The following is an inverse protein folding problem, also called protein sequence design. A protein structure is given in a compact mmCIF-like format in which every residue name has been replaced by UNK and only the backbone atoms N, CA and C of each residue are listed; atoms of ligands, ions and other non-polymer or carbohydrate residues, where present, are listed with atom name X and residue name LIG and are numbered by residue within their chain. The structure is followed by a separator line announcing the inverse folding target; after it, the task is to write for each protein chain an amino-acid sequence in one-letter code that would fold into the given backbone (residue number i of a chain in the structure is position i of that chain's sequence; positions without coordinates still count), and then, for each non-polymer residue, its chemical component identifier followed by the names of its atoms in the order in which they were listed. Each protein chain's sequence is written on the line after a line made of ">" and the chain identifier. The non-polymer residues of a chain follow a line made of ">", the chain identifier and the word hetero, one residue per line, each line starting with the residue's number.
data_IF_658960664655
#
_entry.id   IF_658960664655
#
_cell.length_a   1.000
_cell.length_b   1.000
_cell.length_c   1.000
_cell.angle_alpha   90.00
_cell.angle_beta   90.00
_cell.angle_gamma   90.00
#
_symmetry.space_group_name_H-M   'P 1'
#
loop_
_entity.id
_entity.type
_entity.pdbx_description
1 polymer ?
#
# COMPACT_ATOMS: atom_id res chain seq x y z
N UNK A 1 -5.64 18.31 -5.45
CA UNK A 1 -5.65 17.63 -6.36
C UNK A 1 -6.40 17.91 -7.16
N UNK A 2 -6.64 17.62 -8.83
CA UNK A 2 -7.83 17.64 -9.67
C UNK A 2 -8.75 16.77 -9.25
N UNK A 3 -9.98 17.53 -9.67
CA UNK A 3 -11.38 16.36 -9.53
C UNK A 3 -10.88 15.09 -10.53
N UNK A 4 -10.39 15.43 -11.60
CA UNK A 4 -9.87 14.25 -12.20
C UNK A 4 -8.35 13.17 -11.52
N UNK A 5 -7.80 13.03 -10.61
CA UNK A 5 -6.98 12.58 -9.74
C UNK A 5 -8.38 11.77 -8.60
N UNK A 6 -8.76 12.28 -8.53
CA UNK A 6 -9.57 11.85 -7.10
C UNK A 6 -10.56 10.10 -8.20
N UNK A 7 -11.39 10.96 -9.05
CA UNK A 7 -12.13 10.30 -9.39
C UNK A 7 -11.87 8.94 -10.33
N UNK A 8 -10.08 9.22 -10.67
CA UNK A 8 -9.45 8.04 -11.02
C UNK A 8 -8.57 6.96 -9.65
N UNK A 9 -8.51 7.88 -8.58
CA UNK A 9 -8.22 6.56 -6.95
C UNK A 9 -9.60 5.98 -7.04
N UNK A 10 -8.75 5.11 -6.12
CA UNK A 10 -9.41 4.16 -5.62
C UNK A 10 -8.51 3.51 -4.63
N UNK A 11 -9.88 2.39 -3.46
CA UNK A 11 -9.35 1.62 -2.37
C UNK A 11 -8.94 0.24 -3.04
N UNK A 12 -8.32 -0.77 -2.47
CA UNK A 12 -8.02 -1.91 -3.41
C UNK A 12 -7.92 -3.07 -2.06
N UNK A 13 -7.44 -4.21 -2.54
CA UNK A 13 -6.81 -4.93 -1.64
C UNK A 13 -6.09 -5.86 -2.66
N UNK A 14 -4.64 -5.88 -2.25
CA UNK A 14 -3.69 -6.82 -2.72
C UNK A 14 -3.33 -8.22 -2.90
N UNK A 15 -3.49 -9.77 -3.00
CA UNK A 15 -2.89 -10.45 -3.18
C UNK A 15 -2.05 -11.29 -4.11
N UNK A 16 -1.61 -12.16 -4.07
CA UNK A 16 -0.56 -12.91 -4.74
C UNK A 16 -1.77 -14.13 -5.78
N UNK A 17 -1.90 -14.30 -7.05
CA UNK A 17 -2.19 -14.54 -7.88
C UNK A 17 -3.00 -16.02 -6.89
N UNK A 18 -1.99 -16.83 -6.61
CA UNK A 18 -2.17 -18.11 -6.37
C UNK A 18 -3.22 -17.81 -4.73
N UNK A 19 -3.45 -16.47 -4.28
CA UNK A 19 -4.36 -16.45 -3.05
C UNK A 19 -3.38 -15.98 -1.78
N UNK A 20 -2.01 -16.51 -1.85
CA UNK A 20 -0.99 -15.83 -0.92
C UNK A 20 -1.39 -14.32 -0.58
N UNK A 21 -1.54 -14.10 0.58
CA UNK A 21 -2.07 -12.63 1.18
C UNK A 21 -0.39 -12.30 1.39
N UNK A 22 -0.66 -10.97 0.85
CA UNK A 22 0.57 -9.76 0.96
C UNK A 22 0.32 -8.69 2.89
N UNK A 23 1.40 -9.15 3.02
CA UNK A 23 1.67 -8.32 4.61
C UNK A 23 3.11 -7.48 4.81
N UNK A 24 2.96 -6.80 5.72
CA UNK A 24 4.03 -6.28 6.36
C UNK A 24 4.41 -7.11 8.39
N UNK A 25 4.52 -8.77 7.69
CA UNK A 25 4.84 -9.36 8.63
C UNK A 25 5.80 -10.73 7.90
N UNK A 26 6.35 -11.06 8.64
CA UNK A 26 7.21 -12.48 8.56
C UNK A 26 6.94 -13.62 9.49
N UNK A 27 6.92 -15.05 8.76
CA UNK A 27 6.89 -16.09 9.71
C UNK A 27 8.40 -16.45 10.52
N UNK A 28 7.97 -16.62 11.80
CA UNK A 28 9.07 -16.84 12.80
C UNK A 28 8.78 -18.18 13.44
N UNK A 29 9.75 -18.75 13.95
CA UNK A 29 9.90 -19.41 14.88
C UNK A 29 9.69 -21.01 14.36
N UNK A 30 10.13 -21.36 13.09
CA UNK A 30 10.20 -22.23 12.23
C UNK A 30 8.79 -22.75 11.92
N UNK A 31 8.18 -21.45 11.36
CA UNK A 31 6.42 -21.74 11.13
C UNK A 31 5.63 -21.38 12.53
N UNK A 32 5.58 -21.05 13.40
CA UNK A 32 4.79 -21.35 14.84
C UNK A 32 4.34 -20.18 14.91
N UNK A 33 4.52 -18.79 14.61
CA UNK A 33 4.31 -17.69 14.68
C UNK A 33 4.34 -16.84 13.33
N UNK A 34 3.72 -15.37 13.78
CA UNK A 34 3.82 -14.45 12.62
C UNK A 34 4.38 -12.86 13.45
N UNK A 35 5.63 -12.25 13.01
CA UNK A 35 5.94 -10.95 13.90
C UNK A 35 5.57 -9.56 12.68
N UNK A 36 5.30 -8.57 13.28
CA UNK A 36 5.71 -7.27 12.14
C UNK A 36 6.82 -7.16 11.51
N UNK A 37 6.94 -6.72 10.24
CA UNK A 37 8.61 -6.15 9.96
C UNK A 37 8.21 -5.06 8.41
N UNK A 38 9.31 -4.19 8.37
CA UNK A 38 9.35 -3.31 7.42
C UNK A 38 8.33 -3.35 6.03
N UNK A 39 9.43 -4.77 5.59
CA UNK A 39 9.58 -5.28 4.11
C UNK A 39 8.19 -5.96 3.83
N UNK A 40 7.70 -5.65 2.94
CA UNK A 40 6.35 -6.46 2.00
C UNK A 40 6.78 -8.26 2.03
N UNK A 41 5.89 -8.61 2.40
CA UNK A 41 6.18 -10.48 2.11
C UNK A 41 4.99 -11.09 1.63
N UNK A 42 4.56 -11.77 1.05
CA UNK A 42 3.93 -12.58 0.72
C UNK A 42 3.96 -13.63 2.17
N UNK A 43 2.45 -13.89 2.56
CA UNK A 43 2.80 -14.63 4.05
C UNK A 43 1.63 -15.48 3.97
N UNK A 44 1.36 -17.37 3.77
CA UNK A 44 0.29 -18.18 3.91
C UNK A 44 -0.05 -18.11 5.43
N UNK A 45 0.67 -17.47 6.46
CA UNK A 45 -0.23 -17.66 7.67
C UNK A 45 -1.14 -16.24 7.93
N UNK A 46 -1.14 -15.04 7.08
CA UNK A 46 -1.97 -14.18 7.13
C UNK A 46 -3.15 -14.12 6.41
N UNK A 47 -4.15 -13.43 7.16
CA UNK A 47 -5.86 -13.70 6.70
C UNK A 47 -6.40 -12.92 6.34
N UNK A 48 -5.88 -11.34 6.28
CA UNK A 48 -6.42 -9.81 6.02
C UNK A 48 -5.20 -9.58 4.85
N UNK A 49 -6.16 -9.57 3.74
CA UNK A 49 -5.51 -8.84 2.62
C UNK A 49 -5.08 -7.53 2.93
N UNK A 50 -3.81 -7.46 2.12
CA UNK A 50 -3.33 -5.81 2.14
C UNK A 50 -4.43 -4.95 1.85
N UNK A 51 -4.74 -3.50 2.24
CA UNK A 51 -5.33 -2.57 1.75
C UNK A 51 -4.15 -1.55 1.30
N UNK A 52 -4.41 -1.33 0.03
CA UNK A 52 -3.65 -0.29 -0.44
C UNK A 52 -4.58 0.32 -1.34
N UNK A 53 -4.48 2.16 -1.00
CA UNK A 53 -5.17 3.30 -1.52
C UNK A 53 -4.13 3.79 -2.72
N UNK A 54 -4.64 3.38 -3.97
CA UNK A 54 -4.13 3.56 -5.18
C UNK A 54 -4.21 5.40 -5.33
N UNK A 55 -3.85 6.00 -5.38
CA UNK A 55 -3.58 7.28 -5.68
C UNK A 55 -3.39 8.08 -7.23
N UNK A 56 -4.36 8.37 -7.69
CA UNK A 56 -3.91 8.52 -9.19
C UNK A 56 -3.05 9.97 -9.40
N UNK A 57 -1.81 9.91 -10.31
CA UNK A 57 -1.19 10.54 -10.55
C UNK A 57 -1.72 11.84 -12.01
N UNK A 58 -0.62 12.04 -12.94
CA UNK A 58 -0.50 12.65 -14.06
C UNK A 58 -0.91 12.07 -15.21
N UNK A 59 0.00 11.07 -14.72
CA UNK A 59 0.14 10.24 -16.11
C UNK A 59 -0.02 8.73 -16.48
N UNK A 60 -1.27 8.31 -15.73
CA UNK A 60 -1.95 7.40 -15.15
C UNK A 60 -1.01 6.36 -14.44
N UNK A 61 -0.32 6.83 -13.50
CA UNK A 61 0.53 6.03 -12.33
C UNK A 61 -0.04 6.68 -11.16
N UNK A 62 0.44 5.60 -10.09
CA UNK A 62 -0.22 5.65 -9.19
C UNK A 62 0.65 5.79 -7.98
N UNK A 63 0.43 6.84 -6.89
CA UNK A 63 1.40 6.54 -5.54
C UNK A 63 0.21 5.26 -4.83
N UNK A 64 1.02 4.54 -3.87
CA UNK A 64 0.30 3.60 -3.73
C UNK A 64 0.55 4.07 -1.76
N UNK A 65 -0.26 4.13 -1.50
CA UNK A 65 -0.68 4.16 0.18
C UNK A 65 -1.08 2.87 1.32
N UNK A 66 -0.85 2.54 2.11
CA UNK A 66 -0.97 1.30 2.64
C UNK A 66 -1.97 1.82 4.00
N UNK A 67 -3.42 1.50 4.21
CA UNK A 67 -4.05 1.22 4.96
C UNK A 67 -4.25 0.31 5.82
N UNK A 68 -3.55 0.04 6.90
CA UNK A 68 -3.58 -0.81 7.63
C UNK A 68 -2.64 -0.10 9.54
N UNK A 69 -2.65 -0.96 10.36
CA UNK A 69 -2.42 -0.41 11.81
C UNK A 69 -0.86 0.15 11.22
N UNK A 70 -0.36 1.19 12.24
CA UNK A 70 0.78 1.27 12.42
C UNK A 70 1.49 0.96 13.84
N UNK A 71 2.14 0.12 14.05
CA UNK A 71 2.56 -0.29 15.20
C UNK A 71 3.78 0.63 14.94
N UNK A 72 4.09 1.64 15.68
CA UNK A 72 5.01 2.35 16.25
C UNK A 72 5.98 1.36 16.58
N UNK A 73 6.95 1.31 16.19
CA UNK A 73 8.42 0.42 17.14
C UNK A 73 8.20 1.22 18.65
N UNK A 74 7.29 0.51 19.18
CA UNK A 74 7.64 0.51 20.85
C UNK A 74 8.94 0.15 21.38
N UNK A 75 9.77 1.00 21.89
CA UNK A 75 11.13 0.47 22.15
C UNK A 75 10.86 -1.19 23.31
N UNK A 76 11.40 -2.19 22.98
CA UNK A 76 11.24 -3.74 23.24
C UNK A 76 11.32 -3.61 25.11
N UNK A 77 10.09 -3.33 25.30
CA UNK A 77 10.21 -3.68 27.32
C UNK A 77 8.86 -3.56 27.62
N UNK A 78 7.61 -3.50 27.43
CA UNK A 78 5.97 -3.58 27.91
C UNK A 78 5.44 -5.03 27.72
N UNK A 79 5.88 -5.89 28.56
CA UNK A 79 4.80 -6.67 28.62
C UNK A 79 3.23 -6.39 29.21
N UNK A 80 2.56 -6.81 27.64
CA UNK A 80 1.07 -5.95 27.26
C UNK A 80 0.56 -6.96 26.65
N UNK A 81 -0.79 -7.62 27.16
CA UNK A 81 -1.54 -8.65 26.07
C UNK A 81 -1.84 -8.23 24.85
N UNK A 82 -2.48 -8.41 23.43
CA UNK A 82 -2.98 -7.60 22.67
C UNK A 82 -4.29 -7.97 22.63
N UNK A 83 -4.95 -6.72 23.00
CA UNK A 83 -6.95 -6.56 23.19
C UNK A 83 -7.05 -4.97 23.22
N UNK A 84 -6.48 -4.24 22.38
CA UNK A 84 -7.16 -3.11 22.18
C UNK A 84 -7.10 -3.08 20.35
N UNK A 85 -8.21 -3.31 19.19
CA UNK A 85 -8.60 -2.45 18.49
C UNK A 85 -8.38 -1.43 18.65
N UNK A 86 -7.70 -0.60 18.54
CA UNK A 86 -7.62 0.90 18.75
C UNK A 86 -7.44 0.85 17.11
N UNK A 87 -8.79 0.95 16.43
CA UNK A 87 -8.91 1.25 15.27
C UNK A 87 -8.64 2.84 14.90
N UNK A 88 -7.40 3.28 14.32
CA UNK A 88 -7.01 4.81 14.05
C UNK A 88 -7.76 5.05 13.02
N UNK A 89 -8.88 4.56 13.20
CA UNK A 89 -9.77 4.51 10.92
C UNK A 89 -11.09 4.57 11.63
N UNK A 90 -11.82 4.83 12.69
CA UNK A 90 -13.12 5.14 12.85
C UNK A 90 -13.20 7.16 12.37
N UNK A 91 -12.87 7.37 11.29
CA UNK A 91 -13.44 8.02 10.42
C UNK A 91 -14.62 7.97 9.20
N UNK A 92 -15.54 8.66 9.73
CA UNK A 92 -16.74 8.07 8.99
C UNK A 92 -16.74 8.53 7.49
N UNK A 93 -15.43 9.67 7.28
CA UNK A 93 -15.63 10.20 5.67
C UNK A 93 -14.72 9.89 4.84
N UNK A 94 -14.59 9.69 3.74
CA UNK A 94 -13.80 8.93 2.54
C UNK A 94 -12.85 9.71 1.81
N UNK A 95 -13.00 11.39 2.34
CA UNK A 95 -12.51 12.23 2.01
C UNK A 95 -11.15 13.16 2.63
N UNK A 96 -11.05 12.18 3.87
CA UNK A 96 -9.76 12.77 4.75
C UNK A 96 -8.25 12.24 4.01
N UNK A 97 -8.44 11.25 3.60
CA UNK A 97 -7.90 10.87 2.15
C UNK A 97 -6.87 11.95 1.16
N UNK A 98 -7.64 12.67 0.88
CA UNK A 98 -7.14 13.78 -0.35
C UNK A 98 -6.37 14.81 0.36
N UNK A 99 -6.77 14.94 1.78
CA UNK A 99 -5.94 16.38 2.14
C UNK A 99 -4.39 16.11 3.10
N UNK A 100 -4.49 14.79 2.81
CA UNK A 100 -3.10 14.27 2.98
C UNK A 100 -1.83 15.08 1.77
N UNK A 101 -1.67 16.09 1.95
CA UNK A 101 -0.86 16.69 1.38
C UNK A 101 -0.87 17.72 0.02
N UNK A 102 -0.79 18.81 0.00
CA UNK A 102 -1.34 20.00 -1.11
C UNK A 102 -0.26 19.32 -2.39
N UNK A 103 -0.89 19.08 -3.26
CA UNK A 103 -0.72 18.64 -4.69
C UNK A 103 -0.29 19.65 -5.25
N UNK A 104 -0.22 20.72 -4.99
CA UNK A 104 0.45 21.79 -5.93
C UNK A 104 1.76 21.63 -5.76
N UNK A 105 2.50 21.47 -7.51
CA UNK A 105 3.58 21.97 -7.93
C UNK A 105 4.04 23.31 -7.56
N UNK A 106 5.32 23.25 -7.05
CA UNK A 106 5.93 24.38 -7.01
C UNK A 106 5.78 25.89 -7.54
N UNK A 107 5.03 26.70 -7.51
CA UNK A 107 4.99 28.06 -8.59
C UNK A 107 5.09 28.99 -6.97
N UNK A 108 5.96 29.56 -6.45
CA UNK A 108 6.49 31.38 -5.56
C UNK A 108 5.76 31.72 -4.84
N UNK A 109 6.40 32.47 -3.35
CA UNK A 109 6.36 32.86 -2.62
C UNK A 109 4.51 33.66 -1.87
N UNK A 110 4.05 33.27 -1.29
CA UNK A 110 3.81 34.57 -0.50
C UNK A 110 3.36 34.22 0.79
N UNK A 111 3.94 34.98 2.14
CA UNK A 111 3.48 34.84 3.34
C UNK A 111 2.52 35.30 3.84
N UNK A 112 1.76 34.25 4.77
CA UNK A 112 0.46 34.29 5.47
C UNK A 112 0.43 33.09 6.22
N UNK A 113 1.34 33.12 7.95
CA UNK A 113 0.02 31.97 8.49
C UNK A 113 -0.76 32.27 8.91
N UNK A 114 -2.03 31.70 8.76
CA UNK A 114 -3.11 31.53 9.81
C UNK A 114 -3.09 30.77 9.92
N UNK A 115 -2.93 30.26 11.63
CA UNK A 115 -2.96 28.81 12.05
C UNK A 115 -4.46 28.43 11.72
N UNK A 116 -4.45 27.42 11.02
CA UNK A 116 -5.12 26.64 11.01
C UNK A 116 -5.16 25.51 12.70
N UNK A 117 -6.50 25.13 13.41
CA UNK A 117 -6.86 24.75 13.98
C UNK A 117 -6.40 22.70 13.23
N UNK A 118 -5.29 22.26 13.12
CA UNK A 118 -4.90 21.30 12.88
C UNK A 118 -5.00 19.85 13.52
N UNK A 119 -6.08 19.49 13.25
CA UNK A 119 -6.52 18.09 13.96
C UNK A 119 -4.71 17.53 13.60
N UNK A 120 -4.11 16.79 14.69
CA UNK A 120 -2.89 15.54 14.18
C UNK A 120 -3.02 14.56 13.51
N UNK A 121 -3.39 14.70 12.38
CA UNK A 121 -3.60 13.83 11.20
C UNK A 121 -2.01 13.04 11.30
N UNK A 122 -2.02 11.82 11.40
CA UNK A 122 -0.96 11.57 11.48
C UNK A 122 -0.52 10.85 9.55
N UNK A 123 0.73 11.09 9.62
CA UNK A 123 1.63 10.88 8.69
C UNK A 123 1.14 9.85 7.62
N UNK A 124 1.07 9.90 6.18
CA UNK A 124 0.39 8.91 5.37
C UNK A 124 1.72 8.08 5.53
N UNK A 125 1.58 6.69 5.18
CA UNK A 125 2.41 5.70 5.24
C UNK A 125 2.10 5.28 3.83
N UNK A 126 3.01 5.10 2.59
CA UNK A 126 3.71 4.42 1.70
C UNK A 126 4.32 3.10 1.66
N UNK A 127 3.45 2.10 0.76
CA UNK A 127 4.14 1.24 -0.17
C UNK A 127 5.64 2.30 -0.95
N UNK A 128 6.62 1.52 -0.08
CA UNK A 128 8.22 2.16 -1.08
C UNK A 128 9.07 1.26 -1.12
N UNK A 129 10.14 1.66 -2.15
CA UNK A 129 11.40 0.67 -2.06
C UNK A 129 12.52 1.41 -1.75
N UNK A 130 13.50 0.55 -1.12
CA UNK A 130 14.41 1.14 -0.30
C UNK A 130 15.30 0.81 -1.41
N UNK A 131 16.69 1.31 -1.17
CA UNK A 131 17.94 1.34 -1.48
C UNK A 131 18.57 -0.19 -1.86
N UNK A 132 17.98 -1.03 -1.55
CA UNK A 132 18.34 -2.54 -1.77
C UNK A 132 17.31 -2.58 -2.69
N UNK A 133 16.42 -2.38 -2.62
CA UNK A 133 15.01 -2.91 -4.09
C UNK A 133 14.26 -3.71 -3.57
N UNK A 134 13.95 -3.77 -2.01
CA UNK A 134 12.87 -4.44 -0.99
C UNK A 134 11.40 -3.26 -0.86
N UNK A 135 10.77 -4.28 -1.27
CA UNK A 135 8.89 -3.37 -1.06
C UNK A 135 9.13 -3.14 0.10
N UNK A 136 8.82 -2.02 1.18
CA UNK A 136 8.83 -1.29 2.64
C UNK A 136 7.37 -0.30 2.52
N UNK A 137 6.99 -0.48 3.95
CA UNK A 137 6.84 0.74 4.47
C UNK A 137 8.02 1.75 4.48
N UNK A 138 7.12 3.09 4.55
CA UNK A 138 7.83 4.43 4.50
C UNK A 138 6.96 5.62 4.73
N UNK A 139 7.20 6.64 5.52
CA UNK A 139 7.01 7.98 5.90
C UNK A 139 7.37 8.47 4.41
N UNK A 140 8.80 8.28 3.86
CA UNK A 140 9.54 9.45 3.28
C UNK A 140 8.66 8.66 1.77
N UNK A 141 8.11 10.16 1.53
CA UNK A 141 7.61 9.99 -0.04
C UNK A 141 8.57 9.80 -1.19
N UNK A 142 9.81 10.64 -0.84
CA UNK A 142 10.86 10.29 -1.88
C UNK A 142 11.40 8.76 -2.21
N UNK A 143 11.02 7.80 -1.46
CA UNK A 143 11.14 6.60 -1.45
C UNK A 143 9.72 5.92 -2.38
N UNK A 144 8.87 6.25 -2.44
CA UNK A 144 7.39 5.94 -2.65
C UNK A 144 7.21 5.11 -4.17
N UNK A 145 6.56 4.12 -3.41
CA UNK A 145 6.38 3.03 -4.89
C UNK A 145 5.16 3.87 -5.88
N UNK A 146 5.62 4.43 -6.95
CA UNK A 146 4.80 4.97 -8.02
C UNK A 146 4.73 3.87 -9.27
N UNK A 147 3.35 3.05 -9.12
CA UNK A 147 3.05 1.94 -10.19
C UNK A 147 2.37 2.60 -11.49
N UNK A 148 2.65 2.04 -12.31
CA UNK A 148 1.93 1.39 -13.57
C UNK A 148 1.20 0.47 -13.70
N UNK A 149 -0.03 0.41 -13.41
CA UNK A 149 -0.90 -0.67 -13.45
C UNK A 149 -0.85 -1.54 -15.07
N UNK A 150 -0.59 -2.69 -15.16
CA UNK A 150 -0.58 -3.40 -16.17
C UNK A 150 -1.47 -4.46 -16.15
N UNK A 151 -2.37 -5.18 -17.04
CA UNK A 151 -3.49 -6.27 -17.41
C UNK A 151 -2.44 -7.25 -17.30
N UNK A 152 -2.59 -8.71 -17.45
CA UNK A 152 -2.40 -9.64 -17.59
C UNK A 152 -3.06 -10.21 -19.00
N UNK A 153 -1.55 -10.34 -19.69
CA UNK A 153 -1.78 -11.01 -21.15
C UNK A 153 -2.16 -9.66 -22.33
N UNK A 154 -2.08 -8.74 -21.86
CA UNK A 154 -2.31 -7.84 -23.01
C UNK A 154 -3.70 -7.28 -22.79
N UNK A 155 -4.50 -7.80 -21.81
CA UNK A 155 -5.73 -7.24 -21.32
C UNK A 155 -5.12 -5.35 -20.39
N UNK A 156 -6.04 -4.42 -20.84
CA UNK A 156 -6.15 -3.59 -19.92
C UNK A 156 -6.85 -3.14 -18.91
N UNK A 157 -6.20 -2.49 -17.84
CA UNK A 157 -6.31 -2.26 -16.87
C UNK A 157 -7.72 -1.33 -16.33
N UNK A 158 -8.80 -1.69 -15.93
CA UNK A 158 -9.99 -0.77 -15.60
C UNK A 158 -10.26 -0.62 -14.35
N UNK A 159 -10.52 0.59 -13.63
CA UNK A 159 -10.60 0.86 -12.48
C UNK A 159 -12.28 0.56 -12.33
N UNK A 160 -13.23 0.26 -13.59
CA UNK A 160 -14.51 -0.22 -13.45
C UNK A 160 -14.64 -1.63 -12.99
N UNK A 161 -13.75 -1.83 -13.24
CA UNK A 161 -13.39 -3.90 -12.86
C UNK A 161 -13.39 -4.12 -10.92
N UNK A 162 -14.43 -5.04 -10.68
CA UNK A 162 -14.60 -5.12 -9.33
C UNK A 162 -12.42 -6.21 -8.87
N UNK A 163 -12.49 -6.99 -9.72
CA UNK A 163 -11.06 -8.10 -9.61
C UNK A 163 -10.34 -8.37 -10.76
N UNK A 164 -9.30 -8.35 -11.03
CA UNK A 164 -8.55 -8.21 -11.92
C UNK A 164 -7.16 -8.77 -11.23
N UNK A 165 -6.22 -9.14 -12.64
CA UNK A 165 -4.84 -9.79 -12.65
C UNK A 165 -4.00 -8.84 -13.03
N UNK A 166 -3.22 -8.66 -12.48
CA UNK A 166 -2.17 -7.06 -12.39
C UNK A 166 -0.55 -7.36 -12.39
N UNK A 167 -0.11 -6.58 -12.63
CA UNK A 167 1.26 -6.67 -12.76
C UNK A 167 1.26 -4.88 -11.73
N UNK A 168 2.50 -4.49 -10.87
CA UNK A 168 2.76 -3.32 -11.06
C UNK A 168 3.62 -2.89 -11.09
N UNK A 169 4.03 -2.04 -12.33
CA UNK A 169 5.45 -1.52 -12.30
C UNK A 169 6.17 -0.46 -11.74
N UNK A 170 7.25 -0.28 -11.09
CA UNK A 170 7.82 0.78 -10.43
C UNK A 170 8.20 1.70 -11.61
N UNK A 171 7.71 2.93 -11.30
CA UNK A 171 8.38 4.16 -12.28
C UNK A 171 9.93 4.11 -12.10
N UNK A 172 10.20 3.75 -11.04
CA UNK A 172 11.68 4.50 -10.50
C UNK A 172 12.79 2.52 -11.09
N UNK A 173 12.30 1.74 -11.09
CA UNK A 173 13.59 0.79 -11.33
C UNK A 173 13.11 0.35 -13.33
N UNK A 174 11.54 1.02 -13.12
CA UNK A 174 10.82 0.09 -14.58
C UNK A 174 10.64 -1.07 -15.02
N UNK A 175 10.84 -1.89 -13.85
CA UNK A 175 10.61 -3.34 -13.80
C UNK A 175 9.16 -3.60 -12.61
N UNK A 176 8.90 -4.51 -12.58
CA UNK A 176 7.41 -5.12 -12.38
C UNK A 176 7.63 -5.19 -10.68
N UNK A 177 6.51 -5.30 -9.61
CA UNK A 177 6.89 -5.89 -8.70
C UNK A 177 6.99 -7.02 -8.63
N UNK A 178 8.20 -7.44 -8.14
CA UNK A 178 8.64 -8.98 -8.52
C UNK A 178 8.55 -9.88 -6.82
N UNK A 179 8.83 -11.17 -6.71
CA UNK A 179 8.75 -11.67 -5.66
C UNK A 179 10.52 -12.78 -5.91
N UNK A 180 10.67 -13.43 -4.66
CA UNK A 180 12.31 -14.27 -4.87
C UNK A 180 11.63 -15.33 -4.34
N UNK A 181 12.94 -16.03 -3.93
CA UNK A 181 13.16 -17.67 -3.07
C UNK A 181 12.06 -17.68 -2.23
N UNK A 182 11.13 -18.27 -1.73
CA UNK A 182 10.04 -19.06 -0.94
C UNK A 182 11.26 -19.44 0.40
N UNK A 183 10.76 -19.11 2.01
CA UNK A 183 11.22 -19.59 3.13
C UNK A 183 9.86 -20.66 3.14
N UNK A 184 10.31 -22.07 2.76
CA UNK A 184 8.92 -23.34 3.54
C UNK A 184 9.34 -23.67 4.91
N UNK A 185 7.79 -23.81 6.16
CA UNK A 185 7.68 -24.64 6.79
C UNK A 185 7.15 -25.74 6.79
N UNK A 186 7.09 -26.38 8.30
CA UNK A 186 6.12 -27.16 8.24
C UNK A 186 4.60 -27.33 8.13
N UNK A 187 3.97 -28.16 7.40
CA UNK A 187 2.53 -27.59 7.09
C UNK A 187 1.99 -26.88 6.36
N UNK A 188 2.82 -26.85 5.15
CA UNK A 188 2.58 -26.33 3.82
C UNK A 188 2.61 -24.51 4.24
N UNK A 189 3.07 -24.08 5.01
CA UNK A 189 3.37 -23.01 5.38
C UNK A 189 4.77 -21.96 4.90
N UNK A 190 4.45 -21.09 4.30
CA UNK A 190 5.60 -20.35 3.45
C UNK A 190 5.80 -18.68 3.79
N UNK A 191 6.79 -18.21 3.17
CA UNK A 191 6.72 -17.00 2.62
C UNK A 191 7.97 -16.19 2.14
N UNK A 192 7.83 -15.38 0.99
CA UNK A 192 8.60 -14.91 0.24
C UNK A 192 8.15 -13.14 0.36
N UNK A 193 9.91 -12.46 0.05
CA UNK A 193 9.81 -10.93 -0.11
C UNK A 193 9.34 -10.38 -1.42
N UNK A 194 9.02 -9.19 -1.59
CA UNK A 194 8.35 -8.70 -2.71
C UNK A 194 9.70 -7.29 -2.40
N UNK A 195 10.14 -7.26 -4.19
CA UNK A 195 11.23 -6.43 -4.58
C UNK A 195 10.83 -5.82 -6.03
N UNK A 196 11.87 -4.79 -6.51
CA UNK A 196 11.09 -4.50 -7.98
C UNK A 196 12.80 -4.54 -8.76
N UNK A 197 13.80 -5.40 -7.95
CA UNK A 197 14.73 -5.24 -8.52
C UNK A 197 15.30 -6.70 -9.26
N UNK A 198 14.73 -8.01 -8.15
CA UNK A 198 15.54 -8.86 -8.09
C UNK A 198 14.18 -10.22 -8.06
N UNK A 199 14.28 -11.05 -9.06
CA UNK A 199 13.00 -11.93 -8.80
C UNK A 199 12.20 -12.30 -10.18
N UNK A 200 11.17 -12.99 -9.73
CA UNK A 200 9.79 -13.13 -10.63
C UNK A 200 8.47 -12.20 -11.02
N UNK A 201 8.10 -11.69 -11.77
CA UNK A 201 7.39 -10.54 -12.15
C UNK A 201 6.22 -11.08 -11.43
N UNK A 202 5.83 -10.53 -10.21
CA UNK A 202 4.47 -11.39 -9.07
C UNK A 202 3.32 -10.52 -10.11
N UNK A 203 2.23 -11.76 -10.10
CA UNK A 203 1.04 -11.28 -10.82
C UNK A 203 0.11 -11.61 -9.28
N UNK A 204 -0.46 -10.65 -9.30
CA UNK A 204 -1.23 -10.13 -8.08
C UNK A 204 -2.98 -10.07 -8.94
N UNK A 205 -4.04 -10.43 -7.57
CA UNK A 205 -4.60 -10.86 -7.73
C UNK A 205 -5.03 -8.74 -6.76
N UNK A 206 -5.72 -8.13 -7.38
CA UNK A 206 -6.48 -6.71 -7.10
C UNK A 206 -7.62 -6.74 -7.48
N UNK A 207 -8.45 -6.78 -5.99
CA UNK A 207 -9.91 -6.15 -6.03
C UNK A 207 -10.18 -5.14 -5.21
N UNK A 208 -10.89 -3.88 -5.83
CA UNK A 208 -11.29 -2.93 -5.60
C UNK A 208 -12.22 -2.68 -5.03
N UNK A 209 -12.37 -2.17 -3.90
CA UNK A 209 -13.35 -2.48 -2.61
C UNK A 209 -13.71 -0.72 -2.57
N UNK A 210 -13.29 0.10 -2.72
CA UNK A 210 -13.75 1.60 -2.76
C UNK A 210 -13.54 2.54 -4.55
N UNK A 211 -14.46 3.35 -4.80
CA UNK A 211 -14.32 4.03 -5.85
C UNK A 211 -14.76 5.47 -5.95
N UNK A 212 -14.47 6.82 -6.09
CA UNK A 212 -14.63 7.58 -5.53
C UNK A 212 -14.99 8.78 -6.61
N UNK A 213 -15.93 9.64 -6.58
CA UNK A 213 -16.58 10.64 -7.13
C UNK A 213 -15.52 12.12 -7.41
N UNK A 214 -15.34 12.86 -8.09
CA UNK A 214 -14.97 14.14 -8.03
C UNK A 214 -15.09 14.84 -7.02
N UNK A 215 -15.97 14.75 -5.82
CA UNK A 215 -15.84 15.54 -4.84
C UNK A 215 -15.10 14.28 -3.54
N UNK A 216 -14.78 13.71 -3.87
CA UNK A 216 -14.14 12.77 -3.00
C UNK A 216 -14.73 12.01 -2.16
N UNK A 217 -16.25 11.42 -2.43
CA UNK A 217 -17.48 10.86 -2.07
C UNK A 217 -17.29 9.17 -2.53
N UNK A 218 -17.39 8.18 -1.93
CA UNK A 218 -17.17 6.90 -2.03
C UNK A 218 -18.44 6.70 -3.16
N UNK A 219 -17.94 6.25 -4.43
CA UNK A 219 -19.07 5.70 -5.20
C UNK A 219 -19.48 4.30 -5.45
N UNK A 220 -20.52 3.77 -4.92
CA UNK A 220 -20.96 2.94 -4.71
C UNK A 220 -20.98 1.92 -6.43
#
# INVERSE_FOLDING_TARGET
>A
MSYDQKERSFLATLDLDDATVLAFSKIVNKGASVEVHDELCANTMEKDSLKVFFLAGDNGDYLLLFKGAFHHHQVPGSEGRPDSSDDVFSLENGDDWFYSDDFTSSSEEDKSATKSSGKDVPAPVYIGVNAQGWVTRTTDRGIAYVAQISGRQGEAFSIDKDEQRVYLRSCRSKNFMQTYKREDFSGGKWFAYMTDCDGKDALLKLTIIERYNADGSVRT
#
